data_IF_692224763874
#
_entry.id   IF_692224763874
#
_cell.length_a   1.000
_cell.length_b   1.000
_cell.length_c   1.000
_cell.angle_alpha   90.00
_cell.angle_beta   90.00
_cell.angle_gamma   90.00
#
_symmetry.space_group_name_H-M   'P 1'
#
loop_
_entity.id
_entity.type
_entity.pdbx_description
1 polymer ?
#
# COMPACT_ATOMS: atom_id res chain seq x y z
N UNK A 1 -2.72 -6.34 -22.00
CA UNK A 1 -2.01 -5.60 -21.31
C UNK A 1 -1.83 -5.92 -20.34
N UNK A 2 -0.35 -6.06 -20.22
CA UNK A 2 0.20 -6.11 -18.88
C UNK A 2 0.23 -4.76 -18.35
N UNK A 3 0.43 -4.67 -16.66
CA UNK A 3 0.13 -3.26 -16.37
C UNK A 3 1.48 -3.67 -15.54
N UNK A 4 2.19 -2.27 -15.15
CA UNK A 4 3.37 -1.85 -14.37
C UNK A 4 3.52 -2.58 -13.14
N UNK A 5 2.09 -3.68 -12.54
CA UNK A 5 1.73 -4.10 -11.38
C UNK A 5 2.14 -5.43 -11.85
N UNK A 6 2.17 -5.77 -12.80
CA UNK A 6 2.43 -7.47 -13.40
C UNK A 6 0.90 -7.99 -13.76
N UNK A 7 0.34 -7.31 -13.26
CA UNK A 7 -1.02 -8.18 -13.61
C UNK A 7 -1.09 -8.24 -15.48
N UNK A 8 -1.98 -8.81 -15.70
CA UNK A 8 -2.56 -9.35 -17.07
C UNK A 8 -4.07 -9.11 -16.87
N UNK A 9 -4.16 -7.73 -17.91
CA UNK A 9 -5.83 -7.41 -17.73
C UNK A 9 -6.34 -6.92 -19.23
N UNK A 10 -7.58 -7.09 -19.68
CA UNK A 10 -8.01 -7.15 -20.60
C UNK A 10 -8.61 -5.84 -21.02
N UNK A 11 -8.67 -4.61 -21.31
CA UNK A 11 -8.88 -3.71 -21.84
C UNK A 11 -9.20 -3.54 -23.39
N UNK A 12 -10.19 -2.79 -23.41
CA UNK A 12 -11.41 -2.54 -24.81
C UNK A 12 -10.11 -2.06 -26.00
N UNK A 13 -10.29 -3.00 -26.95
CA UNK A 13 -9.62 -2.07 -27.79
C UNK A 13 -9.71 -0.66 -28.04
N UNK A 14 -10.80 0.20 -28.22
CA UNK A 14 -11.37 1.56 -28.49
C UNK A 14 -10.13 2.39 -27.70
N UNK A 15 -9.97 1.97 -25.87
CA UNK A 15 -8.80 2.30 -25.23
C UNK A 15 -7.73 3.60 -25.94
N UNK A 16 -7.83 4.83 -25.73
CA UNK A 16 -6.60 5.13 -26.01
C UNK A 16 -5.28 4.80 -25.34
N UNK A 17 -3.93 5.44 -25.83
CA UNK A 17 -2.83 4.60 -24.92
C UNK A 17 -1.89 5.92 -25.86
N UNK A 18 -0.84 6.13 -24.99
CA UNK A 18 0.57 6.67 -25.56
C UNK A 18 1.62 6.13 -25.58
N UNK A 19 2.16 6.15 -27.30
CA UNK A 19 3.46 5.20 -27.12
C UNK A 19 4.35 5.80 -26.28
N UNK A 20 5.39 4.25 -25.53
CA UNK A 20 6.58 5.17 -24.36
C UNK A 20 6.27 4.79 -23.40
N UNK A 21 7.26 4.81 -22.46
CA UNK A 21 7.44 5.21 -20.97
C UNK A 21 7.38 6.39 -20.35
N UNK A 22 6.40 6.18 -19.31
CA UNK A 22 6.67 7.68 -18.79
C UNK A 22 8.02 7.75 -17.91
N UNK A 23 8.18 9.21 -18.16
CA UNK A 23 9.72 9.76 -18.05
C UNK A 23 9.84 9.80 -16.32
N UNK A 24 11.56 10.73 -15.99
CA UNK A 24 11.74 10.31 -15.09
C UNK A 24 12.00 8.93 -14.11
N UNK A 25 12.42 7.99 -14.66
CA UNK A 25 12.89 6.56 -14.02
C UNK A 25 13.28 6.93 -12.61
N UNK A 26 14.27 7.52 -12.77
CA UNK A 26 15.51 8.16 -11.49
C UNK A 26 14.69 8.60 -10.34
N UNK A 27 13.35 8.81 -10.64
CA UNK A 27 12.56 9.89 -9.38
C UNK A 27 12.50 8.50 -8.12
N UNK A 28 12.50 7.21 -8.35
CA UNK A 28 12.51 6.25 -7.14
C UNK A 28 13.67 6.42 -6.83
N UNK A 29 14.96 6.76 -7.08
CA UNK A 29 16.47 6.93 -6.50
C UNK A 29 16.71 7.86 -5.34
N UNK A 30 15.70 8.80 -5.32
CA UNK A 30 15.97 10.32 -5.00
C UNK A 30 15.28 9.93 -2.83
N UNK A 31 16.43 10.27 -2.69
CA UNK A 31 16.95 10.27 -0.94
C UNK A 31 16.12 11.74 -0.41
N UNK A 32 14.87 11.21 0.28
CA UNK A 32 14.78 12.84 0.89
C UNK A 32 14.84 13.29 2.05
N UNK A 33 15.97 12.50 2.77
CA UNK A 33 17.28 13.09 3.44
C UNK A 33 16.69 13.82 5.24
N UNK A 34 16.02 14.79 5.18
CA UNK A 34 15.42 15.44 6.68
C UNK A 34 13.77 15.39 6.44
N UNK A 35 13.38 15.38 7.62
CA UNK A 35 12.08 15.38 8.05
C UNK A 35 10.94 16.46 7.65
N UNK A 36 11.96 17.73 7.41
CA UNK A 36 11.06 18.94 6.55
C UNK A 36 10.46 18.63 5.31
N UNK A 37 11.61 17.92 4.92
CA UNK A 37 11.18 17.55 3.11
C UNK A 37 9.88 16.69 3.01
N UNK A 38 9.57 15.72 4.09
CA UNK A 38 8.50 14.80 3.74
C UNK A 38 7.28 15.98 4.26
N UNK A 39 7.19 16.65 5.13
CA UNK A 39 6.42 18.19 5.27
C UNK A 39 5.94 18.99 4.27
N UNK A 40 7.41 19.45 3.15
CA UNK A 40 7.14 19.68 2.10
C UNK A 40 5.92 19.23 1.14
N UNK A 41 6.76 17.97 1.45
CA UNK A 41 5.78 17.18 0.41
C UNK A 41 4.23 16.29 1.12
N UNK A 42 3.72 17.08 1.63
CA UNK A 42 2.72 17.25 2.79
C UNK A 42 2.05 15.87 3.35
N UNK A 43 3.39 15.36 4.18
CA UNK A 43 3.68 14.12 4.42
C UNK A 43 3.53 14.37 6.03
N UNK A 44 2.43 14.19 6.93
CA UNK A 44 2.54 14.44 8.24
C UNK A 44 3.26 13.31 8.79
N UNK A 45 3.64 13.43 9.86
CA UNK A 45 4.56 12.05 10.75
C UNK A 45 3.43 10.69 10.91
N UNK A 46 3.82 10.01 10.87
CA UNK A 46 2.74 8.54 11.42
C UNK A 46 3.34 7.96 12.41
N UNK A 47 2.30 8.00 13.35
CA UNK A 47 2.57 6.84 14.38
C UNK A 47 2.30 5.82 14.45
N UNK A 48 2.91 4.43 14.85
CA UNK A 48 3.21 3.40 15.19
C UNK A 48 1.73 2.69 16.22
N UNK A 49 1.39 1.52 15.67
CA UNK A 49 0.02 1.35 16.69
C UNK A 49 0.71 1.19 17.92
N UNK A 50 1.98 -0.15 18.06
CA UNK A 50 2.60 -0.30 18.85
C UNK A 50 2.80 0.72 20.33
N UNK A 51 2.99 1.85 19.93
CA UNK A 51 3.36 2.96 20.68
C UNK A 51 1.93 4.01 20.82
N UNK A 52 0.91 3.34 20.99
CA UNK A 52 -0.55 3.77 21.21
C UNK A 52 -1.17 3.16 22.53
N UNK A 53 -2.24 3.58 22.90
CA UNK A 53 -2.92 2.84 24.53
C UNK A 53 -4.04 1.51 23.47
N UNK A 54 -4.22 0.31 24.28
CA UNK A 54 -5.13 -0.64 23.77
C UNK A 54 -6.57 -0.06 23.05
N UNK A 55 -6.69 1.38 23.72
CA UNK A 55 -8.27 2.02 23.11
C UNK A 55 -7.84 2.49 21.36
N UNK A 56 -6.92 3.22 21.28
CA UNK A 56 -6.52 3.19 20.14
C UNK A 56 -6.15 2.49 18.92
N UNK A 57 -5.39 1.13 19.13
CA UNK A 57 -4.80 0.71 18.06
C UNK A 57 -4.94 -0.58 18.86
N UNK A 58 -5.37 -2.54 18.32
CA UNK A 58 -5.09 -3.63 18.53
C UNK A 58 -3.24 -4.14 19.01
N UNK A 59 -2.65 -2.81 18.46
CA UNK A 59 -1.47 -3.14 19.37
C UNK A 59 -1.07 -2.23 20.39
N UNK A 60 -1.68 -1.45 20.74
CA UNK A 60 -1.60 -0.89 21.64
C UNK A 60 -1.41 -1.88 23.33
N UNK A 61 -0.58 -1.10 24.52
CA UNK A 61 -0.73 -1.20 25.47
C UNK A 61 0.82 -2.31 25.82
N UNK A 62 0.63 -2.78 27.00
CA UNK A 62 1.65 -3.91 27.71
C UNK A 62 2.70 -3.35 28.10
N UNK A 63 3.72 -3.82 29.19
CA UNK A 63 4.41 -3.23 29.80
C UNK A 63 5.99 -2.95 28.87
N UNK A 64 6.51 -1.72 28.71
CA UNK A 64 7.76 -1.62 28.15
C UNK A 64 7.43 -1.54 26.32
N UNK A 65 8.58 -2.02 25.85
CA UNK A 65 8.19 -2.05 24.21
C UNK A 65 7.63 -3.54 23.52
N UNK A 66 6.38 -3.99 23.64
CA UNK A 66 5.44 -5.38 23.28
C UNK A 66 5.40 -5.49 21.73
N UNK A 67 5.50 -6.41 21.21
CA UNK A 67 4.74 -6.28 19.59
C UNK A 67 3.19 -6.64 19.51
N UNK A 68 2.39 -6.67 20.60
CA UNK A 68 1.14 -6.55 20.48
C UNK A 68 0.44 -8.08 20.35
N UNK A 69 1.57 -9.36 20.50
CA UNK A 69 1.25 -10.72 20.95
C UNK A 69 0.09 -11.45 19.69
N UNK A 70 -0.38 -10.35 18.60
CA UNK A 70 -1.28 -10.74 18.43
C UNK A 70 -0.62 -10.60 16.18
N UNK A 71 -1.83 -11.17 15.09
CA UNK A 71 -1.13 -11.49 13.94
C UNK A 71 -1.33 -9.56 13.87
N UNK A 72 -0.46 -8.84 12.89
CA UNK A 72 -0.26 -7.85 12.16
C UNK A 72 -1.95 -6.97 11.89
N UNK A 73 -2.49 -6.60 12.14
CA UNK A 73 -3.45 -5.20 11.93
C UNK A 73 -3.38 -3.84 11.72
N UNK A 74 -4.39 -3.35 10.94
CA UNK A 74 -5.11 -2.10 10.93
C UNK A 74 -5.61 -1.47 12.16
N UNK A 75 -5.36 0.11 12.55
CA UNK A 75 -5.89 0.44 13.80
C UNK A 75 -7.54 -0.11 13.89
N UNK A 76 -8.55 -0.59 13.39
CA UNK A 76 -10.06 -1.32 12.52
C UNK A 76 -9.24 -2.85 12.51
N UNK A 77 -8.34 -3.03 13.45
CA UNK A 77 -8.35 -4.59 13.42
C UNK A 77 -8.45 -5.73 11.69
N UNK A 78 -8.33 -4.78 10.67
CA UNK A 78 -8.23 -5.77 9.78
C UNK A 78 -6.85 -6.04 9.59
N UNK A 79 -6.31 -7.79 8.76
CA UNK A 79 -4.89 -7.75 9.19
C UNK A 79 -4.22 -7.14 7.48
N UNK A 80 -2.96 -6.99 7.98
CA UNK A 80 -2.26 -5.83 7.22
C UNK A 80 -0.91 -7.09 6.42
N UNK A 81 -0.89 -8.21 6.93
CA UNK A 81 -0.03 -9.25 6.26
C UNK A 81 -0.80 -9.90 5.53
N UNK A 82 -0.78 -10.24 4.19
CA UNK A 82 -1.20 -11.38 3.22
C UNK A 82 -2.70 -11.06 2.82
N UNK A 83 -3.41 -10.81 3.58
CA UNK A 83 -4.81 -10.15 3.70
C UNK A 83 -5.49 -9.37 2.17
N UNK A 84 -5.99 -10.24 1.35
CA UNK A 84 -6.77 -9.77 -0.14
C UNK A 84 -8.06 -9.02 0.19
N UNK A 85 -7.81 -7.41 -0.02
CA UNK A 85 -8.75 -6.93 0.06
C UNK A 85 -10.04 -6.46 -1.00
N UNK A 86 -9.37 -6.48 -2.16
CA UNK A 86 -10.69 -6.49 -2.85
C UNK A 86 -11.64 -7.85 -3.21
N UNK A 87 -12.67 -7.73 -3.68
CA UNK A 87 -13.63 -8.72 -3.92
C UNK A 87 -15.06 -8.03 -5.13
N UNK A 88 -14.44 -7.41 -5.63
CA UNK A 88 -15.72 -7.14 -6.53
C UNK A 88 -15.45 -7.84 -8.09
N UNK A 89 -16.56 -8.71 -8.06
CA UNK A 89 -16.76 -9.44 -9.40
C UNK A 89 -17.15 -8.76 -10.59
N UNK A 90 -17.79 -8.00 -10.84
CA UNK A 90 -17.31 -7.23 -12.14
C UNK A 90 -16.17 -6.90 -12.74
N UNK A 91 -15.08 -6.61 -11.51
CA UNK A 91 -13.85 -5.60 -12.34
C UNK A 91 -12.94 -6.83 -12.25
N UNK A 92 -13.07 -8.19 -11.83
CA UNK A 92 -12.28 -9.56 -11.45
C UNK A 92 -12.30 -10.22 -13.04
N UNK A 93 -13.53 -9.96 -13.75
CA UNK A 93 -13.64 -10.78 -15.17
C UNK A 93 -12.28 -10.20 -15.87
N UNK A 94 -12.22 -8.79 -15.68
CA UNK A 94 -11.49 -8.55 -17.21
C UNK A 94 -9.86 -8.67 -16.39
N UNK A 95 -9.68 -9.94 -15.78
CA UNK A 95 -8.45 -9.98 -14.78
C UNK A 95 -7.56 -11.17 -15.33
N UNK A 96 -6.66 -11.34 -16.39
CA UNK A 96 -5.82 -13.10 -17.09
C UNK A 96 -5.44 -13.59 -16.09
N UNK A 97 -4.33 -12.70 -15.66
CA UNK A 97 -3.42 -13.03 -14.68
C UNK A 97 -3.14 -12.22 -13.44
N UNK A 98 -3.46 -12.25 -12.45
CA UNK A 98 -3.26 -11.16 -11.10
C UNK A 98 -1.69 -11.18 -10.87
N UNK A 99 -0.90 -9.69 -10.55
CA UNK A 99 0.20 -9.65 -9.93
C UNK A 99 0.76 -10.49 -9.05
N UNK A 100 2.13 -10.81 -9.06
CA UNK A 100 2.83 -11.95 -8.51
C UNK A 100 2.62 -10.93 -6.80
N UNK A 101 2.93 -11.85 -6.14
CA UNK A 101 3.08 -11.11 -4.42
C UNK A 101 4.52 -10.34 -4.24
#
# INVERSE_FOLDING_TARGET
MRLTSGEVRLVRSECMASIGAVSNPDQQNIKIGKAGRNRWLGKRPHVRGVVMNPVDHPHGGGEGRTSGGRHPVTPWGKPTKGKRTRNNKKTDRLIVRRRKP
#
